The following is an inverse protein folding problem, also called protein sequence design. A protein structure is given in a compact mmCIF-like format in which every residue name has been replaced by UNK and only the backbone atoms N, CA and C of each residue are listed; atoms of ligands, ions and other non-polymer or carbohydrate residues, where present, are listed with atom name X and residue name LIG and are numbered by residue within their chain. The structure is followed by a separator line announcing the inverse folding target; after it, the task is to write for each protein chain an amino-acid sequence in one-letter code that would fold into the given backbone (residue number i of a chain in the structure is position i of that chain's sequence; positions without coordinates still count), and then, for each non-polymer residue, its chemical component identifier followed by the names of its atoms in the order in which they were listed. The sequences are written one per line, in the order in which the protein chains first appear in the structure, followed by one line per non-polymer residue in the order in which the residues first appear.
data_IF_672122076299
#
_entry.id   IF_672122076299
#
_cell.length_a   1.000
_cell.length_b   1.000
_cell.length_c   1.000
_cell.angle_alpha   90.00
_cell.angle_beta   90.00
_cell.angle_gamma   90.00
#
_symmetry.space_group_name_H-M   'P 1'
#
loop_
_entity.id
_entity.type
_entity.pdbx_description
1 polymer ?
#
# COMPACT_ATOMS: atom_id res chain seq x y z
N UNK A 1 47.55 -7.13 41.53
CA UNK A 1 48.28 -6.30 41.41
C UNK A 1 47.73 -6.32 39.61
N UNK A 2 47.96 -5.75 38.68
CA UNK A 2 46.92 -5.48 37.00
C UNK A 2 47.68 -5.31 36.31
N UNK A 3 47.01 -5.02 35.33
CA UNK A 3 45.34 -5.08 34.68
C UNK A 3 44.69 -5.74 33.18
N UNK A 4 43.42 -5.44 33.37
CA UNK A 4 42.77 -5.22 32.23
C UNK A 4 43.19 -5.02 30.61
N UNK A 5 42.92 -5.64 29.75
CA UNK A 5 43.28 -5.22 28.47
C UNK A 5 41.57 -5.30 28.02
N UNK A 6 40.71 -4.94 27.98
CA UNK A 6 39.59 -4.32 26.91
C UNK A 6 40.10 -4.10 25.63
N UNK A 7 39.80 -5.70 24.44
CA UNK A 7 39.81 -5.48 23.44
C UNK A 7 38.96 -4.08 23.10
N UNK A 8 39.99 -2.98 22.07
CA UNK A 8 38.95 -1.76 21.57
C UNK A 8 38.00 -2.53 20.43
N UNK A 9 37.02 -2.66 20.29
CA UNK A 9 35.87 -2.35 19.65
C UNK A 9 36.26 -2.01 18.03
N UNK A 10 37.00 -1.95 17.09
CA UNK A 10 37.24 -1.27 15.85
C UNK A 10 36.03 -0.43 15.32
N UNK A 11 35.73 0.63 15.76
CA UNK A 11 34.58 1.62 15.01
C UNK A 11 34.38 1.32 13.62
N UNK A 12 33.60 0.63 13.21
CA UNK A 12 33.31 0.65 11.81
C UNK A 12 33.22 1.56 11.12
N UNK A 13 33.80 2.42 10.21
CA UNK A 13 33.64 3.97 9.81
C UNK A 13 31.92 4.12 9.30
N UNK A 14 31.45 4.58 9.49
CA UNK A 14 29.86 4.48 9.52
C UNK A 14 30.08 5.33 8.06
N UNK A 15 30.12 4.71 7.01
CA UNK A 15 30.23 4.98 5.41
C UNK A 15 29.60 6.71 5.09
N UNK A 16 30.90 7.35 5.52
CA UNK A 16 30.92 8.90 5.33
C UNK A 16 30.37 9.00 3.97
N UNK A 17 29.22 9.44 4.12
CA UNK A 17 28.17 10.07 2.94
C UNK A 17 28.77 11.02 2.56
N UNK A 18 28.85 11.66 0.96
CA UNK A 18 30.46 12.63 1.08
C UNK A 18 29.23 13.97 1.47
N UNK A 19 29.75 14.85 2.31
CA UNK A 19 29.19 15.67 2.43
C UNK A 19 29.57 17.08 1.56
N UNK A 20 28.46 17.29 0.55
CA UNK A 20 28.68 18.27 -0.57
C UNK A 20 27.87 19.93 0.41
N UNK A 21 28.74 20.73 -0.13
CA UNK A 21 28.26 22.25 -0.22
C UNK A 21 27.17 22.31 -0.73
N UNK A 22 25.91 22.56 -0.01
CA UNK A 22 24.59 23.14 -0.15
C UNK A 22 24.59 24.91 -0.35
N UNK A 23 24.37 25.51 -1.35
CA UNK A 23 23.86 26.66 -1.05
C UNK A 23 22.43 26.75 -1.72
N UNK A 24 21.31 26.39 -1.15
CA UNK A 24 20.04 26.43 -2.32
C UNK A 24 19.12 27.40 -0.95
N UNK A 25 18.65 28.79 -1.62
CA UNK A 25 17.84 29.32 -0.92
C UNK A 25 16.46 29.21 -0.47
N UNK A 26 15.30 29.76 -0.38
CA UNK A 26 14.11 29.41 -0.15
C UNK A 26 13.38 29.99 -1.32
N UNK A 27 12.97 29.24 -1.99
CA UNK A 27 12.81 29.24 -3.74
C UNK A 27 11.20 28.41 -3.92
N UNK A 28 10.98 28.20 -5.27
CA UNK A 28 9.50 27.48 -5.36
C UNK A 28 10.22 26.30 -5.41
N UNK A 29 9.69 25.53 -5.20
CA UNK A 29 10.52 23.92 -4.72
C UNK A 29 10.66 23.30 -6.39
N UNK A 30 10.11 23.50 -7.32
CA UNK A 30 10.95 23.36 -8.27
C UNK A 30 12.35 23.66 -8.76
N UNK A 31 12.23 25.12 -8.62
CA UNK A 31 13.96 25.35 -8.91
C UNK A 31 14.91 25.48 -8.04
N UNK A 32 14.62 24.85 -6.55
CA UNK A 32 15.23 24.55 -5.73
C UNK A 32 15.63 22.79 -5.97
N UNK A 33 14.63 22.01 -6.38
CA UNK A 33 15.27 20.73 -6.45
C UNK A 33 16.04 20.49 -8.03
N UNK A 34 15.64 21.46 -9.18
CA UNK A 34 16.76 21.45 -10.00
C UNK A 34 18.00 21.72 -9.64
N UNK A 35 18.49 22.88 -8.80
CA UNK A 35 19.74 23.43 -8.41
C UNK A 35 20.36 21.97 -7.65
N UNK A 36 19.70 21.44 -6.57
CA UNK A 36 19.74 19.98 -5.87
C UNK A 36 20.24 19.07 -7.05
N UNK A 37 19.45 18.91 -7.70
CA UNK A 37 19.93 18.05 -8.98
C UNK A 37 21.29 18.05 -9.92
N UNK A 38 21.23 19.68 -10.42
CA UNK A 38 22.76 19.71 -10.50
C UNK A 38 23.88 20.16 -9.47
N UNK A 39 23.79 19.89 -8.35
CA UNK A 39 25.11 19.60 -7.28
C UNK A 39 25.18 18.04 -6.94
N UNK A 40 24.44 17.42 -6.88
CA UNK A 40 24.24 16.17 -6.64
C UNK A 40 24.15 15.22 -7.73
N UNK A 41 23.91 15.78 -9.26
CA UNK A 41 23.64 14.91 -10.59
C UNK A 41 22.97 13.86 -10.56
N UNK A 42 21.68 13.85 -9.34
CA UNK A 42 20.62 12.88 -9.11
C UNK A 42 19.09 13.58 -9.96
N UNK A 43 18.44 12.50 -10.72
CA UNK A 43 17.43 13.00 -11.23
C UNK A 43 16.24 13.20 -9.88
N UNK A 44 15.54 13.81 -10.11
CA UNK A 44 14.24 13.69 -9.18
C UNK A 44 13.25 14.15 -9.90
N UNK A 45 12.38 13.03 -10.08
CA UNK A 45 10.94 12.98 -10.53
C UNK A 45 10.11 13.47 -9.49
N UNK A 46 9.23 14.30 -10.03
CA UNK A 46 8.12 15.27 -9.45
C UNK A 46 7.03 14.97 -10.44
N UNK A 47 5.94 14.86 -10.07
CA UNK A 47 4.60 15.49 -10.27
C UNK A 47 4.21 16.92 -10.12
N UNK A 48 4.29 17.94 -11.53
CA UNK A 48 4.49 19.62 -11.48
C UNK A 48 3.05 20.17 -10.58
N UNK A 49 1.92 19.49 -10.31
CA UNK A 49 0.83 20.10 -9.70
C UNK A 49 2.07 19.38 -8.29
N UNK A 50 2.50 18.84 -7.57
CA UNK A 50 2.98 19.28 -6.12
C UNK A 50 4.01 20.43 -5.71
N UNK A 51 4.86 20.81 -6.70
CA UNK A 51 5.45 21.61 -6.68
C UNK A 51 5.05 22.48 -7.05
N UNK A 52 4.30 23.09 -7.82
CA UNK A 52 3.72 24.24 -8.30
C UNK A 52 3.44 25.31 -7.26
N UNK A 53 3.07 24.96 -6.06
CA UNK A 53 2.71 25.95 -4.97
C UNK A 53 3.09 25.83 -3.23
N UNK A 54 4.51 25.21 -3.76
CA UNK A 54 5.28 25.07 -2.83
C UNK A 54 6.14 25.42 -3.06
N UNK A 55 6.76 26.33 -1.72
CA UNK A 55 8.32 27.05 -1.38
C UNK A 55 9.17 25.92 -0.74
N UNK A 56 10.26 25.46 -0.98
CA UNK A 56 11.46 24.82 -0.44
C UNK A 56 12.01 25.56 0.75
N UNK A 57 12.46 25.04 1.96
CA UNK A 57 13.11 25.55 3.07
C UNK A 57 14.74 26.26 2.49
N UNK A 58 15.42 26.75 2.87
CA UNK A 58 16.53 27.09 2.52
C UNK A 58 18.01 26.00 3.07
N UNK A 59 18.67 25.46 1.94
CA UNK A 59 19.68 24.32 2.41
C UNK A 59 20.87 25.12 2.28
N UNK A 60 21.70 25.81 3.63
CA UNK A 60 22.86 26.08 3.53
C UNK A 60 23.84 24.82 4.51
N UNK A 61 25.43 24.89 3.84
CA UNK A 61 26.05 24.07 4.64
C UNK A 61 26.47 22.75 3.57
N UNK A 62 27.59 22.39 4.76
CA UNK A 62 27.42 20.63 4.41
C UNK A 62 26.84 19.69 4.89
N UNK A 63 25.77 19.45 4.16
CA UNK A 63 25.12 18.43 3.82
C UNK A 63 25.53 16.93 3.03
N UNK A 64 25.40 15.77 3.05
CA UNK A 64 24.54 14.74 2.80
C UNK A 64 23.51 14.71 1.53
N UNK A 65 23.35 14.64 0.37
CA UNK A 65 22.76 14.41 -0.59
C UNK A 65 20.88 14.41 -0.02
N UNK A 66 20.65 13.23 0.86
CA UNK A 66 19.41 12.81 1.03
C UNK A 66 19.40 13.65 2.12
N UNK A 67 20.64 14.22 3.17
CA UNK A 67 19.62 15.30 3.90
C UNK A 67 19.48 16.69 4.05
N UNK A 68 20.39 16.92 2.76
CA UNK A 68 19.86 18.38 2.17
C UNK A 68 18.04 18.17 1.69
N UNK A 69 18.30 17.17 0.77
CA UNK A 69 16.84 16.73 0.20
C UNK A 69 15.80 16.94 0.75
N UNK A 70 15.89 16.12 2.17
CA UNK A 70 15.28 16.05 3.48
C UNK A 70 14.96 17.84 4.21
N UNK A 71 16.36 18.07 4.37
CA UNK A 71 15.81 19.91 4.82
C UNK A 71 15.30 20.90 3.41
N UNK A 72 15.45 20.48 2.63
CA UNK A 72 15.23 21.35 1.25
C UNK A 72 12.86 21.01 1.25
N UNK A 73 12.93 19.48 1.43
CA UNK A 73 11.48 19.22 2.14
C UNK A 73 10.58 19.43 2.94
N UNK A 74 11.83 20.24 4.09
CA UNK A 74 10.43 20.40 5.33
C UNK A 74 9.68 21.32 5.30
N UNK A 75 8.92 22.07 6.08
CA UNK A 75 7.43 22.78 5.82
C UNK A 75 6.91 22.65 4.37
N UNK A 76 7.26 21.80 3.55
CA UNK A 76 6.69 21.20 2.52
C UNK A 76 5.11 19.92 2.48
N UNK A 77 5.68 19.37 3.46
CA UNK A 77 5.16 18.22 3.37
C UNK A 77 5.28 17.32 3.12
N UNK A 78 6.28 16.82 1.74
CA UNK A 78 6.92 15.91 0.75
C UNK A 78 7.82 15.57 1.86
N UNK A 79 8.19 14.00 1.19
CA UNK A 79 9.25 12.95 1.48
C UNK A 79 9.64 12.47 0.04
N UNK A 80 11.20 12.32 0.51
CA UNK A 80 11.85 12.18 -0.73
C UNK A 80 11.85 10.36 -0.55
N UNK A 81 11.37 9.61 -1.93
CA UNK A 81 12.02 8.22 -1.69
C UNK A 81 13.09 7.87 -2.49
N UNK A 82 14.40 7.09 -2.57
CA UNK A 82 15.43 6.59 -2.86
C UNK A 82 15.06 5.96 -3.74
N UNK A 83 15.67 5.96 -4.92
CA UNK A 83 15.45 4.49 -6.23
C UNK A 83 16.78 4.50 -6.48
N UNK A 84 17.48 3.60 -6.41
CA UNK A 84 18.86 2.89 -6.51
C UNK A 84 18.21 1.99 -8.32
N UNK A 85 18.63 2.73 -9.37
CA UNK A 85 18.65 2.04 -10.90
C UNK A 85 19.62 1.78 -11.40
N UNK A 86 20.14 0.94 -12.82
CA UNK A 86 20.81 0.71 -13.31
C UNK A 86 21.55 1.83 -14.05
N UNK A 87 20.99 2.83 -13.99
CA UNK A 87 20.99 4.49 -14.81
C UNK A 87 21.53 5.45 -13.64
N UNK A 88 21.77 5.08 -12.39
CA UNK A 88 21.94 6.38 -11.18
C UNK A 88 20.87 6.27 -9.77
N UNK A 89 21.12 7.35 -9.17
CA UNK A 89 20.28 7.69 -7.78
C UNK A 89 18.63 8.13 -8.43
N UNK A 90 17.70 7.59 -8.51
CA UNK A 90 16.67 8.63 -8.49
C UNK A 90 15.80 9.19 -7.29
N UNK A 91 15.39 10.16 -7.25
CA UNK A 91 14.43 10.88 -6.13
C UNK A 91 13.00 11.10 -6.37
N UNK A 92 12.09 10.06 -5.84
CA UNK A 92 10.83 10.43 -6.20
C UNK A 92 10.21 10.74 -5.12
N UNK A 93 9.27 12.16 -4.93
CA UNK A 93 8.91 13.41 -4.24
C UNK A 93 7.44 11.92 -3.62
N UNK A 94 6.69 11.95 -2.83
CA UNK A 94 5.98 11.79 -2.14
C UNK A 94 5.49 12.56 -1.00
N UNK A 95 3.88 12.80 -0.84
CA UNK A 95 3.79 13.51 0.34
C UNK A 95 3.56 12.99 1.69
N UNK A 96 4.47 13.15 2.32
CA UNK A 96 5.05 13.14 3.81
C UNK A 96 3.42 12.89 4.66
N UNK A 97 2.57 12.54 4.81
CA UNK A 97 1.45 12.56 5.57
C UNK A 97 1.70 13.12 6.86
N UNK A 98 1.57 14.38 7.11
CA UNK A 98 1.49 15.06 8.25
C UNK A 98 -0.05 15.16 8.80
N UNK A 99 -0.53 14.21 9.76
CA UNK A 99 -1.86 14.97 9.98
C UNK A 99 -2.14 16.56 10.77
N UNK A 100 -3.08 17.13 9.93
CA UNK A 100 -3.80 18.20 10.40
C UNK A 100 -4.34 18.92 9.14
N UNK A 101 -5.97 18.77 9.28
CA UNK A 101 -6.77 19.98 8.53
C UNK A 101 -6.30 20.49 7.39
N UNK A 102 -6.59 19.86 6.26
CA UNK A 102 -8.07 20.26 5.57
C UNK A 102 -8.66 19.20 4.70
N UNK A 103 -9.73 19.37 4.45
CA UNK A 103 -10.75 18.00 4.33
C UNK A 103 -11.13 17.30 2.93
N UNK A 104 -9.55 16.69 2.80
CA UNK A 104 -10.17 15.90 1.66
C UNK A 104 -11.20 14.74 1.88
N UNK A 105 -12.17 14.75 1.00
CA UNK A 105 -13.26 13.48 0.49
C UNK A 105 -12.05 12.44 -0.14
N UNK A 106 -11.29 12.09 0.97
CA UNK A 106 -10.46 10.43 1.24
C UNK A 106 -11.23 9.75 2.02
N UNK A 107 -12.16 8.82 0.90
CA UNK A 107 -12.70 7.80 1.32
C UNK A 107 -11.95 6.73 2.47
N UNK A 108 -12.09 6.39 3.57
CA UNK A 108 -10.98 6.14 4.48
C UNK A 108 -10.50 4.57 4.48
N UNK A 109 -9.60 5.09 3.79
CA UNK A 109 -8.60 3.37 3.94
C UNK A 109 -8.28 3.14 5.06
N UNK A 110 -8.61 3.97 6.28
CA UNK A 110 -8.58 3.03 7.84
C UNK A 110 -9.50 2.40 8.32
N UNK A 111 -10.34 1.98 7.05
CA UNK A 111 -11.73 0.87 7.38
C UNK A 111 -10.64 -0.13 6.90
N UNK A 112 -9.76 -0.75 6.14
CA UNK A 112 -9.71 -1.72 5.76
C UNK A 112 -8.51 -2.57 6.66
N UNK A 113 -7.74 -1.74 7.73
CA UNK A 113 -6.60 -2.31 9.24
C UNK A 113 -7.56 -2.90 9.25
N UNK A 114 -8.68 -2.68 9.85
CA UNK A 114 -9.91 -3.39 10.77
C UNK A 114 -10.36 -4.66 10.26
N UNK A 115 -10.23 -4.81 8.83
CA UNK A 115 -10.79 -6.11 8.12
C UNK A 115 -9.84 -7.14 8.36
N UNK A 116 -8.70 -7.05 8.68
CA UNK A 116 -6.97 -7.96 8.75
C UNK A 116 -6.54 -8.02 10.71
N UNK A 117 -7.73 -6.76 11.22
CA UNK A 117 -6.88 -7.27 12.79
C UNK A 117 -7.11 -8.46 12.97
N UNK A 118 -6.51 -9.56 14.17
CA UNK A 118 -6.47 -10.48 14.68
C UNK A 118 -7.94 -11.41 14.67
N UNK A 119 -8.84 -10.43 15.17
CA UNK A 119 -9.84 -11.17 15.62
C UNK A 119 -11.20 -11.66 13.98
N UNK A 120 -9.66 -11.49 12.91
CA UNK A 120 -10.31 -11.02 11.46
C UNK A 120 -11.61 -11.59 11.25
N UNK A 121 -12.63 -9.99 11.04
CA UNK A 121 -13.73 -10.28 9.72
C UNK A 121 -13.36 -10.59 8.93
N UNK A 122 -12.00 -10.59 7.67
CA UNK A 122 -11.78 -10.71 6.45
C UNK A 122 -11.33 -12.28 6.40
N UNK A 123 -11.05 -13.05 7.11
CA UNK A 123 -10.80 -14.66 7.33
C UNK A 123 -12.01 -15.20 7.37
N UNK A 124 -13.14 -14.42 8.00
CA UNK A 124 -14.05 -15.35 8.04
C UNK A 124 -15.05 -14.71 6.82
N UNK A 125 -14.89 -13.55 5.90
CA UNK A 125 -15.55 -13.45 5.07
C UNK A 125 -15.04 -13.90 3.44
N UNK A 126 -13.53 -14.01 3.62
CA UNK A 126 -12.73 -14.93 2.49
C UNK A 126 -13.68 -16.42 2.95
N UNK A 127 -13.60 -16.97 4.12
CA UNK A 127 -14.45 -18.49 3.85
C UNK A 127 -15.62 -18.54 3.70
N UNK A 128 -16.63 -17.80 4.24
CA UNK A 128 -17.70 -17.53 3.33
C UNK A 128 -18.48 -17.89 2.54
N UNK A 129 -17.46 -16.78 1.88
CA UNK A 129 -16.90 -16.90 0.21
C UNK A 129 -16.82 -18.33 -0.29
N UNK A 130 -15.36 -18.52 0.19
CA UNK A 130 -15.30 -20.20 -0.86
C UNK A 130 -16.25 -20.89 -0.26
N UNK A 131 -16.64 -21.09 0.70
CA UNK A 131 -17.49 -22.47 0.76
C UNK A 131 -19.16 -22.34 0.14
N UNK A 132 -19.39 -20.91 -0.44
CA UNK A 132 -20.39 -20.66 -1.02
C UNK A 132 -19.91 -20.78 -2.77
N UNK A 133 -19.17 -20.09 -3.00
CA UNK A 133 -18.60 -20.69 -4.42
C UNK A 133 -18.22 -22.66 -4.52
N UNK A 134 -17.45 -22.84 -3.22
CA UNK A 134 -17.67 -24.50 -3.61
C UNK A 134 -18.84 -25.16 -3.27
N UNK A 135 -20.18 -24.83 -2.73
CA UNK A 135 -21.48 -25.20 -2.71
C UNK A 135 -21.60 -25.74 -4.20
N UNK A 136 -21.47 -24.77 -5.45
CA UNK A 136 -21.97 -24.92 -7.18
C UNK A 136 -20.78 -25.25 -7.62
N UNK A 137 -20.78 -26.18 -8.41
CA UNK A 137 -20.14 -26.70 -9.15
C UNK A 137 -19.45 -26.13 -10.52
N UNK A 138 -20.33 -24.61 -10.77
CA UNK A 138 -20.00 -23.55 -12.02
C UNK A 138 -18.99 -23.08 -11.65
N UNK A 139 -19.04 -22.71 -9.83
CA UNK A 139 -18.48 -21.37 -9.50
C UNK A 139 -17.30 -21.79 -8.95
N UNK A 140 -16.74 -22.97 -8.96
CA UNK A 140 -15.40 -23.99 -8.20
C UNK A 140 -14.74 -23.56 -8.68
N UNK A 141 -13.98 -22.90 -7.64
CA UNK A 141 -12.40 -21.87 -8.25
C UNK A 141 -11.31 -23.13 -8.73
N UNK A 142 -10.66 -22.97 -9.49
CA UNK A 142 -10.08 -24.02 -10.85
C UNK A 142 -9.12 -23.36 -11.68
N UNK A 143 -9.61 -23.53 -12.98
CA UNK A 143 -9.00 -22.91 -14.14
C UNK A 143 -9.39 -21.29 -14.49
N UNK A 144 -10.32 -20.50 -14.19
CA UNK A 144 -10.49 -19.66 -14.30
C UNK A 144 -9.89 -18.67 -13.21
N UNK A 145 -9.79 -17.23 -13.26
CA UNK A 145 -9.48 -16.06 -12.56
C UNK A 145 -10.68 -14.78 -12.83
N UNK A 146 -10.91 -14.35 -11.61
CA UNK A 146 -12.10 -13.17 -11.87
C UNK A 146 -11.88 -12.35 -10.67
N UNK A 147 -11.99 -11.24 -10.99
CA UNK A 147 -11.74 -10.48 -9.96
C UNK A 147 -12.90 -9.33 -9.49
N UNK A 148 -13.14 -9.71 -8.32
CA UNK A 148 -15.32 -9.23 -8.06
C UNK A 148 -14.38 -8.24 -7.09
N UNK A 149 -15.72 -7.11 -6.87
CA UNK A 149 -15.99 -5.94 -6.00
C UNK A 149 -17.22 -6.05 -5.58
N UNK A 150 -17.41 -5.93 -4.35
CA UNK A 150 -18.79 -5.87 -3.43
C UNK A 150 -18.20 -4.79 -2.48
N UNK A 151 -19.28 -4.98 -1.21
CA UNK A 151 -19.20 -4.10 -0.16
C UNK A 151 -20.32 -5.06 0.72
N UNK A 152 -20.00 -4.49 1.84
CA UNK A 152 -20.26 -5.28 3.33
C UNK A 152 -21.35 -4.57 3.72
N UNK A 153 -22.73 -4.93 3.44
CA UNK A 153 -23.97 -4.31 4.31
C UNK A 153 -23.62 -4.41 5.98
N UNK A 154 -24.05 -3.34 6.76
CA UNK A 154 -24.47 -3.47 7.98
C UNK A 154 -25.15 -4.63 8.88
N UNK A 155 -25.99 -5.09 7.83
CA UNK A 155 -26.57 -6.85 8.53
C UNK A 155 -25.53 -7.90 8.57
N UNK A 156 -24.66 -7.75 7.35
CA UNK A 156 -23.46 -8.86 7.41
C UNK A 156 -23.81 -9.30 6.40
N UNK A 157 -24.99 -8.70 5.33
CA UNK A 157 -24.69 -9.39 3.66
C UNK A 157 -23.31 -8.73 2.85
N UNK A 158 -23.30 -9.57 1.88
CA UNK A 158 -22.42 -8.86 0.67
C UNK A 158 -23.68 -8.16 0.02
N UNK A 159 -23.52 -7.21 -0.50
CA UNK A 159 -24.09 -5.96 -1.57
C UNK A 159 -23.60 -5.69 -2.98
N UNK A 160 -24.16 -4.58 -3.74
CA UNK A 160 -23.94 -4.62 -4.82
C UNK A 160 -22.41 -5.12 -5.75
N UNK A 161 -22.22 -6.65 -5.61
CA UNK A 161 -21.03 -7.12 -6.41
C UNK A 161 -21.07 -7.14 -7.57
N UNK A 162 -20.41 -7.03 -8.03
CA UNK A 162 -19.90 -6.71 -9.47
C UNK A 162 -18.52 -7.19 -10.27
N UNK A 163 -18.76 -7.18 -10.96
CA UNK A 163 -17.36 -8.28 -11.84
C UNK A 163 -16.56 -7.34 -12.46
N UNK A 164 -15.29 -7.06 -11.93
CA UNK A 164 -14.17 -6.30 -12.89
C UNK A 164 -13.31 -7.17 -13.63
N UNK A 165 -13.61 -8.43 -13.64
CA UNK A 165 -13.04 -9.36 -14.73
C UNK A 165 -13.64 -10.60 -14.54
N UNK A 166 -13.90 -10.82 -16.05
CA UNK A 166 -14.88 -11.68 -16.39
C UNK A 166 -14.18 -13.20 -16.33
N UNK A 167 -14.73 -14.55 -16.14
CA UNK A 167 -14.15 -15.60 -15.39
C UNK A 167 -13.91 -16.48 -17.07
N UNK A 168 -14.54 -15.63 -17.88
CA UNK A 168 -14.29 -15.75 -19.73
C UNK A 168 -15.57 -16.59 -20.05
N UNK A 169 -16.47 -17.14 -18.64
CA UNK A 169 -17.69 -18.05 -19.66
C UNK A 169 -18.85 -17.02 -18.55
N UNK A 170 -20.16 -16.50 -19.57
CA UNK A 170 -21.08 -15.85 -19.22
C UNK A 170 -21.72 -16.29 -17.82
N UNK A 171 -21.89 -17.98 -18.20
CA UNK A 171 -22.98 -18.31 -17.29
C UNK A 171 -22.03 -18.87 -15.94
N UNK A 172 -20.75 -18.37 -16.06
CA UNK A 172 -20.13 -18.69 -14.80
C UNK A 172 -19.87 -17.15 -13.75
N UNK A 173 -19.80 -16.62 -14.90
CA UNK A 173 -20.27 -14.66 -14.23
C UNK A 173 -21.92 -14.79 -13.82
N UNK A 174 -22.86 -15.09 -14.29
CA UNK A 174 -23.48 -15.00 -13.65
C UNK A 174 -23.75 -15.89 -12.52
N UNK A 175 -23.66 -17.04 -12.43
CA UNK A 175 -23.70 -18.03 -11.06
C UNK A 175 -22.76 -17.34 -10.10
N UNK A 176 -21.62 -16.62 -10.24
CA UNK A 176 -20.23 -15.92 -9.44
C UNK A 176 -21.48 -14.81 -8.63
N UNK A 177 -22.08 -14.15 -9.67
CA UNK A 177 -22.70 -13.07 -9.05
C UNK A 177 -23.79 -13.13 -8.19
N UNK A 178 -24.59 -14.31 -8.52
CA UNK A 178 -25.84 -14.63 -7.90
C UNK A 178 -25.07 -15.40 -6.74
N UNK A 179 -24.60 -16.50 -6.43
CA UNK A 179 -24.12 -16.91 -5.58
C UNK A 179 -23.38 -15.86 -4.28
N UNK A 180 -22.54 -15.15 -5.25
CA UNK A 180 -21.95 -13.70 -3.81
C UNK A 180 -23.20 -13.46 -3.24
N UNK A 181 -23.93 -12.71 -4.08
CA UNK A 181 -24.92 -12.46 -3.00
C UNK A 181 -25.96 -12.72 -1.99
N UNK A 182 -25.97 -14.26 -2.25
CA UNK A 182 -26.49 -14.98 -1.28
C UNK A 182 -25.91 -15.44 0.03
N UNK A 183 -24.53 -14.64 -0.18
CA UNK A 183 -23.61 -14.59 1.41
C UNK A 183 -24.12 -14.23 2.48
N UNK A 184 -24.00 -14.60 3.52
CA UNK A 184 -24.17 -14.07 4.95
C UNK A 184 -22.84 -14.63 5.72
N UNK A 185 -22.37 -13.42 6.52
CA UNK A 185 -21.22 -13.69 6.94
C UNK A 185 -21.75 -14.28 8.12
N UNK A 186 -22.97 -13.93 8.79
CA UNK A 186 -23.26 -14.10 9.68
C UNK A 186 -22.95 -13.96 11.50
N UNK A 187 -21.88 -12.30 11.15
CA UNK A 187 -21.48 -11.75 12.51
C UNK A 187 -22.02 -10.47 11.70
N UNK A 188 -22.08 -8.93 12.69
CA UNK A 188 -21.98 -8.24 11.85
C UNK A 188 -21.36 -7.38 11.83
N UNK A 189 -20.86 -6.65 10.69
CA UNK A 189 -19.36 -5.92 10.28
C UNK A 189 -18.84 -5.13 11.14
N UNK A 190 -17.74 -4.50 11.63
CA UNK A 190 -17.38 -3.46 11.85
C UNK A 190 -17.92 -1.87 11.55
N UNK A 191 -18.16 -1.29 11.98
CA UNK A 191 -18.92 -0.15 11.54
C UNK A 191 -18.25 0.53 10.16
N UNK A 192 -16.41 0.23 10.79
CA UNK A 192 -15.30 0.87 9.86
C UNK A 192 -15.58 0.20 8.68
N UNK A 193 -15.74 -1.05 8.53
CA UNK A 193 -15.96 -1.93 6.86
C UNK A 193 -16.97 -1.87 6.45
N UNK A 194 -18.21 -1.60 7.36
CA UNK A 194 -19.73 -2.04 6.50
C UNK A 194 -19.79 -0.49 5.10
N UNK A 195 -20.23 -1.11 4.09
CA UNK A 195 -20.74 -0.45 3.00
C UNK A 195 -18.85 0.27 2.62
N UNK A 196 -17.77 -0.05 3.00
CA UNK A 196 -16.61 -0.58 2.32
C UNK A 196 -16.72 -1.30 0.76
N UNK A 197 -16.26 -0.72 -0.42
CA UNK A 197 -15.68 -1.55 -1.41
C UNK A 197 -14.59 -2.29 -1.10
N UNK A 198 -14.66 -3.62 -1.33
CA UNK A 198 -13.42 -4.78 -1.24
C UNK A 198 -13.49 -5.38 -2.55
N UNK A 199 -12.11 -5.14 -2.65
CA UNK A 199 -12.00 -6.29 -4.15
C UNK A 199 -11.77 -7.46 -3.83
N UNK A 200 -11.64 -8.69 -4.22
CA UNK A 200 -11.84 -9.84 -4.15
C UNK A 200 -10.92 -10.55 -5.72
N UNK A 201 -9.85 -11.26 -5.70
CA UNK A 201 -9.41 -11.86 -6.73
C UNK A 201 -9.63 -13.46 -6.54
N UNK A 202 -10.45 -14.53 -7.03
CA UNK A 202 -10.45 -15.68 -7.18
C UNK A 202 -9.88 -15.92 -8.23
N UNK A 203 -8.36 -16.51 -7.49
CA UNK A 203 -7.15 -17.12 -8.24
C UNK A 203 -7.67 -18.14 -8.74
N UNK A 204 -6.99 -19.06 -9.73
CA UNK A 204 -6.98 -20.48 -10.22
C UNK A 204 -6.33 -20.76 -9.58
N UNK A 205 -6.90 -22.06 -9.30
CA UNK A 205 -5.61 -23.24 -8.05
C UNK A 205 -4.30 -23.14 -8.01
N UNK A 206 -3.71 -22.56 -7.66
CA UNK A 206 -2.37 -23.02 -7.11
C UNK A 206 -1.99 -23.85 -6.17
N UNK A 207 -1.23 -25.00 -5.80
CA UNK A 207 -0.75 -25.87 -4.52
C UNK A 207 -0.89 -25.67 -3.39
N UNK A 208 -0.41 -23.82 -3.23
CA UNK A 208 -0.64 -22.97 -1.85
C UNK A 208 -1.59 -22.00 -1.96
N UNK A 209 -2.79 -22.07 -2.85
CA UNK A 209 -3.72 -21.17 -2.58
C UNK A 209 -5.28 -21.91 -1.97
N UNK A 210 -5.06 -21.09 -0.46
CA UNK A 210 -6.13 -21.73 0.19
C UNK A 210 -6.71 -22.99 0.16
N UNK A 211 -7.86 -23.08 1.23
CA UNK A 211 -8.46 -24.30 1.21
C UNK A 211 -8.98 -25.09 -0.01
N UNK A 212 -8.62 -25.73 -0.97
CA UNK A 212 -9.41 -26.35 -1.88
C UNK A 212 -10.72 -26.75 -1.35
N UNK A 213 -11.69 -27.05 -1.94
CA UNK A 213 -12.89 -27.52 -1.90
C UNK A 213 -12.95 -29.02 -1.49
N UNK A 214 -11.66 -29.85 -1.42
CA UNK A 214 -11.73 -30.89 -0.71
C UNK A 214 -11.26 -31.34 0.21
N UNK A 215 -11.37 -30.17 1.18
CA UNK A 215 -10.78 -30.42 2.53
C UNK A 215 -11.98 -30.18 3.77
N UNK A 216 -13.12 -29.81 3.27
CA UNK A 216 -14.05 -29.72 4.45
C UNK A 216 -15.67 -30.64 4.25
N UNK A 217 -15.38 -31.03 3.23
CA UNK A 217 -16.94 -32.92 3.91
C UNK A 217 -15.83 -34.03 4.95
N UNK A 218 -16.59 -33.29 6.09
CA UNK A 218 -15.60 -34.18 7.35
C UNK A 218 -15.58 -33.65 8.35
N UNK A 219 -17.41 -33.19 9.27
CA UNK A 219 -16.66 -33.19 10.64
C UNK A 219 -18.67 -34.08 10.52
N UNK A 220 -19.19 -35.01 11.02
CA UNK A 220 -20.41 -34.88 11.06
C UNK A 220 -19.97 -35.94 12.77
#
# INVERSE_FOLDING_TARGET
MPPAGVARGNPVPDAATPAIAFNIPAQPLNAALNQYADSTGQLALFPSDLVHARTSTPVHGLHSAEGALRILLQGTGLMADKRSSGLGQTFILKEAGMAAAAPASAVPRHGLAELFREDGYAGLVQMRIWQALCSDARTRPGNYTSLLQFYLEPDGRIGAVRLLGSSGDARRDAALLHTLRAVHTGRLPPAAIARQRLTMLVAPNAPDAGPQCERQAGAG
#
